data_IF_564143856571
#
_entry.id   IF_564143856571
#
_cell.length_a   1.000
_cell.length_b   1.000
_cell.length_c   1.000
_cell.angle_alpha   90.00
_cell.angle_beta   90.00
_cell.angle_gamma   90.00
#
_symmetry.space_group_name_H-M   'P 1'
#
loop_
_entity.id
_entity.type
_entity.pdbx_description
1 polymer ?
#
# COMPACT_ATOMS: atom_id res chain seq x y z
N UNK A 1 -19.40 28.09 -11.47
CA UNK A 1 -20.18 27.13 -11.07
C UNK A 1 -19.61 25.68 -12.08
N UNK A 2 -18.44 25.74 -13.03
CA UNK A 2 -17.84 24.68 -13.20
C UNK A 2 -16.25 23.86 -12.31
N UNK A 3 -16.12 25.03 -11.27
CA UNK A 3 -15.37 24.30 -10.18
C UNK A 3 -15.76 24.25 -8.64
N UNK A 4 -17.28 23.56 -8.42
CA UNK A 4 -17.99 23.49 -7.54
C UNK A 4 -18.26 22.10 -7.02
N UNK A 5 -18.17 20.91 -6.42
CA UNK A 5 -18.63 19.71 -5.74
C UNK A 5 -19.09 19.55 -4.62
N UNK A 6 -19.75 18.58 -4.40
CA UNK A 6 -20.45 18.10 -3.22
C UNK A 6 -18.55 17.92 -2.33
N UNK A 7 -18.05 16.56 -3.45
CA UNK A 7 -16.63 16.60 -2.54
C UNK A 7 -15.42 16.59 -3.02
N UNK A 8 -14.33 17.12 -2.15
CA UNK A 8 -13.09 16.90 -3.62
C UNK A 8 -12.18 16.50 -3.19
N UNK A 9 -11.64 15.20 -3.68
CA UNK A 9 -10.57 14.61 -3.08
C UNK A 9 -9.15 15.28 -3.96
N UNK A 10 -7.98 15.06 -2.98
CA UNK A 10 -6.92 15.95 -3.06
C UNK A 10 -5.86 14.96 -3.47
N UNK A 11 -5.13 14.66 -4.83
CA UNK A 11 -4.41 12.74 -4.76
C UNK A 11 -5.21 11.68 -4.83
N UNK A 12 -5.15 11.22 -5.81
CA UNK A 12 -5.71 10.00 -6.73
C UNK A 12 -4.80 8.95 -7.01
N UNK A 13 -3.62 8.62 -5.67
CA UNK A 13 -3.63 7.76 -5.91
C UNK A 13 -4.32 6.07 -5.02
N UNK A 14 -3.29 5.26 -4.92
CA UNK A 14 -4.39 4.49 -4.24
C UNK A 14 -5.78 4.66 -2.95
N UNK A 15 -5.68 5.41 -2.28
CA UNK A 15 -6.42 5.58 -1.42
C UNK A 15 -7.95 6.83 -2.17
N UNK A 16 -7.28 7.19 -2.83
CA UNK A 16 -7.85 9.00 -3.23
C UNK A 16 -8.68 8.14 -5.04
N UNK A 17 -7.92 7.51 -5.99
CA UNK A 17 -8.56 6.73 -6.83
C UNK A 17 -10.23 5.79 -5.82
N UNK A 18 -9.73 5.53 -5.38
CA UNK A 18 -10.99 4.73 -4.61
C UNK A 18 -12.44 5.51 -3.43
N UNK A 19 -11.70 6.47 -3.44
CA UNK A 19 -12.54 7.52 -2.69
C UNK A 19 -13.31 8.36 -3.65
N UNK A 20 -12.49 8.36 -4.96
CA UNK A 20 -12.83 9.28 -6.02
C UNK A 20 -14.38 8.26 -6.67
N UNK A 21 -13.72 6.51 -6.79
CA UNK A 21 -14.78 5.71 -7.68
C UNK A 21 -16.21 5.77 -6.50
N UNK A 22 -16.18 5.82 -5.19
CA UNK A 22 -16.76 5.42 -4.53
C UNK A 22 -17.75 6.48 -3.87
N UNK A 23 -17.56 7.83 -3.70
CA UNK A 23 -18.22 8.80 -3.90
C UNK A 23 -19.26 8.93 -5.48
N UNK A 24 -18.17 8.50 -6.66
CA UNK A 24 -19.19 8.63 -7.77
C UNK A 24 -20.29 7.53 -7.97
N UNK A 25 -20.18 6.60 -7.34
CA UNK A 25 -21.15 5.30 -7.24
C UNK A 25 -22.10 5.56 -6.36
N UNK A 26 -21.76 6.16 -5.10
CA UNK A 26 -23.08 7.16 -4.41
C UNK A 26 -23.73 8.49 -5.28
N UNK A 27 -23.56 8.79 -5.96
CA UNK A 27 -24.60 9.96 -7.14
C UNK A 27 -23.61 11.01 -6.65
N UNK A 28 -22.75 11.47 -6.39
CA UNK A 28 -22.11 12.92 -5.29
C UNK A 28 -21.83 13.25 -6.94
N UNK A 29 -21.37 14.59 -6.41
CA UNK A 29 -20.97 15.37 -8.14
C UNK A 29 -19.32 15.68 -6.84
N UNK A 30 -18.55 14.94 -7.38
CA UNK A 30 -17.07 14.63 -7.40
C UNK A 30 -16.22 15.45 -8.17
N UNK A 31 -15.36 16.13 -7.40
CA UNK A 31 -13.83 16.50 -8.20
C UNK A 31 -12.57 15.57 -7.55
N UNK A 32 -11.86 14.65 -8.17
CA UNK A 32 -10.33 14.65 -7.77
C UNK A 32 -9.28 15.49 -8.63
N UNK A 33 -8.45 15.86 -7.91
CA UNK A 33 -7.24 17.06 -8.12
C UNK A 33 -5.86 15.57 -8.16
N UNK A 34 -5.29 15.84 -8.98
CA UNK A 34 -4.05 15.13 -8.67
C UNK A 34 -2.98 15.74 -9.53
N UNK A 35 -1.37 15.83 -8.85
CA UNK A 35 -0.34 16.72 -8.83
C UNK A 35 0.19 16.46 -10.44
N UNK A 36 0.43 14.66 -10.67
CA UNK A 36 0.58 14.21 -11.86
C UNK A 36 -0.49 13.69 -12.51
N UNK A 37 -0.61 12.27 -13.33
CA UNK A 37 -1.30 11.81 -14.07
C UNK A 37 -1.42 9.98 -13.55
N UNK A 38 -2.71 9.99 -12.33
CA UNK A 38 -2.35 8.52 -11.88
C UNK A 38 -2.56 7.32 -13.19
N UNK A 39 -2.19 6.23 -12.99
CA UNK A 39 -1.09 6.13 -12.38
C UNK A 39 0.04 6.45 -12.63
N UNK A 40 0.98 6.85 -11.64
CA UNK A 40 2.15 7.17 -11.84
C UNK A 40 3.44 6.58 -10.98
N UNK A 41 4.47 7.16 -11.00
CA UNK A 41 5.97 6.18 -10.19
C UNK A 41 6.37 6.81 -8.90
N UNK A 42 5.39 8.63 -9.17
CA UNK A 42 5.88 9.88 -8.54
C UNK A 42 5.48 9.54 -6.83
N UNK A 43 4.74 8.58 -6.39
CA UNK A 43 4.21 8.51 -5.13
C UNK A 43 4.74 6.95 -4.57
N UNK A 44 3.66 6.03 -3.53
CA UNK A 44 3.99 4.90 -3.14
C UNK A 44 2.99 3.76 -3.74
N UNK A 45 2.50 3.98 -5.27
CA UNK A 45 1.18 3.22 -5.63
C UNK A 45 1.41 2.60 -7.05
N UNK A 46 2.89 2.19 -7.26
CA UNK A 46 3.39 1.77 -8.37
C UNK A 46 4.27 0.82 -8.53
N UNK A 47 4.78 0.03 -9.13
CA UNK A 47 5.91 -0.83 -9.51
C UNK A 47 4.77 -2.37 -9.53
N UNK A 48 4.21 -2.45 -10.22
CA UNK A 48 3.55 -3.81 -10.67
C UNK A 48 2.96 -4.20 -9.88
N UNK A 49 2.90 -5.31 -8.15
CA UNK A 49 2.51 -5.92 -7.36
C UNK A 49 2.64 -5.49 -6.03
N UNK A 50 1.50 -5.36 -5.59
CA UNK A 50 1.83 -5.41 -4.08
C UNK A 50 0.58 -6.51 -3.38
N UNK A 51 1.29 -7.04 -2.26
CA UNK A 51 0.96 -8.48 -1.54
C UNK A 51 -0.50 -7.91 -0.87
N UNK A 52 -1.12 -8.57 -1.13
CA UNK A 52 -2.08 -8.93 -0.07
C UNK A 52 -2.63 -9.74 0.06
N UNK A 53 -3.24 -9.93 1.98
CA UNK A 53 -3.29 -10.93 2.62
C UNK A 53 -4.57 -10.59 3.88
N UNK A 54 -5.19 -11.87 3.77
CA UNK A 54 -6.38 -11.71 5.06
C UNK A 54 -5.51 -11.40 6.49
N UNK A 55 -4.68 -12.54 7.06
CA UNK A 55 -4.12 -12.48 8.76
C UNK A 55 -3.26 -10.79 8.24
N UNK A 56 -3.38 -10.43 9.22
CA UNK A 56 -2.23 -8.84 8.84
C UNK A 56 -1.81 -8.91 10.36
N UNK A 57 -0.67 -8.87 10.55
CA UNK A 57 0.68 -9.20 12.00
C UNK A 57 1.13 -7.94 12.02
N UNK A 58 0.63 -7.09 11.66
CA UNK A 58 0.96 -5.29 11.95
C UNK A 58 -0.62 -5.09 12.94
N UNK A 59 -1.64 -5.81 12.68
CA UNK A 59 -2.51 -5.49 13.83
C UNK A 59 -3.69 -6.19 13.75
N UNK A 60 -4.61 -6.60 14.45
CA UNK A 60 -5.83 -7.24 14.28
C UNK A 60 -7.16 -6.57 14.14
N UNK A 61 -6.67 -5.07 13.99
CA UNK A 61 -7.20 -3.98 13.28
C UNK A 61 -7.64 -3.99 12.08
N UNK A 62 -6.58 -3.72 11.18
CA UNK A 62 -6.22 -4.05 9.83
C UNK A 62 -7.06 -5.33 9.29
N UNK A 63 -7.69 -6.31 9.90
CA UNK A 63 -8.54 -7.51 9.01
C UNK A 63 -9.32 -7.09 8.84
N UNK A 64 -10.46 -6.33 9.42
CA UNK A 64 -11.77 -5.88 8.55
C UNK A 64 -11.67 -4.82 7.46
N UNK A 65 -10.36 -4.02 7.46
CA UNK A 65 -10.18 -3.57 6.32
C UNK A 65 -10.28 -3.87 5.36
N UNK A 66 -8.77 -5.57 5.30
CA UNK A 66 -8.43 -6.01 3.87
C UNK A 66 -9.73 -6.54 3.50
N UNK A 67 -10.49 -7.20 4.61
CA UNK A 67 -11.73 -8.44 4.00
C UNK A 67 -12.34 -7.68 3.20
N UNK A 68 -12.91 -6.21 3.59
CA UNK A 68 -13.78 -5.36 2.81
C UNK A 68 -13.37 -5.11 1.68
N UNK A 69 -11.94 -4.76 1.52
CA UNK A 69 -10.98 -4.88 0.47
C UNK A 69 -11.26 -5.67 -0.55
N UNK A 70 -10.99 -6.52 0.05
CA UNK A 70 -10.84 -8.04 -1.16
C UNK A 70 -12.28 -7.93 -1.65
N UNK A 71 -13.56 -7.96 -1.04
CA UNK A 71 -14.72 -7.75 -1.37
C UNK A 71 -14.83 -6.15 -2.70
N UNK A 72 -14.20 -5.57 -2.86
CA UNK A 72 -14.67 -4.51 -3.48
C UNK A 72 -13.28 -4.69 -4.50
N UNK A 73 -12.68 -5.36 -4.30
CA UNK A 73 -11.88 -5.81 -5.35
C UNK A 73 -12.31 -7.06 -6.53
N UNK A 74 -13.15 -7.97 -5.66
CA UNK A 74 -13.72 -8.48 -6.91
C UNK A 74 -15.08 -8.00 -7.41
N UNK A 75 -15.70 -7.01 -7.03
CA UNK A 75 -16.78 -6.31 -7.57
C UNK A 75 -16.18 -5.17 -8.35
N UNK A 76 -15.07 -4.92 -8.48
CA UNK A 76 -14.30 -4.26 -9.45
C UNK A 76 -13.76 -4.76 -10.74
N UNK A 77 -13.01 -6.31 -10.73
CA UNK A 77 -13.18 -7.24 -11.66
C UNK A 77 -14.30 -7.51 -12.19
N UNK A 78 -15.22 -7.75 -11.77
CA UNK A 78 -16.46 -8.12 -12.14
C UNK A 78 -17.47 -7.02 -13.20
N UNK A 79 -16.58 -5.46 -12.17
CA UNK A 79 -17.41 -4.42 -13.58
C UNK A 79 -16.46 -3.83 -14.67
N UNK A 80 -15.36 -4.61 -14.42
CA UNK A 80 -13.90 -4.16 -15.42
C UNK A 80 -13.71 -4.75 -16.50
N UNK A 81 -13.63 -6.32 -16.44
CA UNK A 81 -13.51 -7.05 -16.92
C UNK A 81 -12.22 -7.10 -16.74
N UNK A 82 -10.68 -6.83 -15.70
CA UNK A 82 -9.96 -6.98 -15.17
C UNK A 82 -9.43 -7.76 -14.57
N UNK A 83 -8.35 -9.00 -14.40
CA UNK A 83 -7.77 -9.46 -13.34
C UNK A 83 -6.71 -7.90 -12.71
N UNK A 84 -7.08 -7.84 -11.27
CA UNK A 84 -6.73 -6.88 -10.51
C UNK A 84 -5.61 -7.70 -9.35
N UNK A 85 -6.35 -8.82 -8.90
CA UNK A 85 -6.21 -9.93 -7.90
C UNK A 85 -5.46 -10.76 -8.35
N UNK A 86 -4.43 -11.56 -7.74
CA UNK A 86 -3.97 -12.93 -8.65
C UNK A 86 -3.71 -13.64 -7.51
N UNK A 87 -4.30 -14.56 -6.85
CA UNK A 87 -4.45 -15.44 -5.72
C UNK A 87 -3.58 -16.71 -5.71
N UNK A 88 -2.23 -16.39 -5.36
CA UNK A 88 -1.33 -17.41 -5.66
C UNK A 88 -0.77 -17.69 -4.45
N UNK A 89 -1.21 -17.47 -3.35
CA UNK A 89 -0.37 -17.73 -1.59
C UNK A 89 0.12 -16.66 -1.44
N UNK A 90 0.34 -16.39 -0.19
CA UNK A 90 1.08 -16.03 0.52
C UNK A 90 1.88 -16.76 2.04
N UNK A 91 3.24 -16.64 1.79
CA UNK A 91 4.22 -17.27 2.56
C UNK A 91 4.79 -16.38 3.42
N UNK A 92 4.65 -16.36 4.40
CA UNK A 92 5.60 -15.52 5.59
C UNK A 92 6.27 -16.29 6.88
N UNK A 93 7.37 -16.40 6.99
CA UNK A 93 8.73 -17.05 7.62
C UNK A 93 9.59 -16.09 8.04
N UNK A 94 9.55 -16.67 9.32
CA UNK A 94 11.02 -15.73 9.96
C UNK A 94 11.62 -17.24 10.92
N UNK A 95 12.65 -16.99 11.19
CA UNK A 95 13.76 -18.06 11.78
C UNK A 95 12.90 -17.67 13.39
N UNK A 96 12.79 -18.22 14.19
CA UNK A 96 12.79 -18.45 15.79
C UNK A 96 13.52 -17.98 16.63
N UNK A 97 14.68 -17.40 16.28
CA UNK A 97 15.99 -17.08 16.80
C UNK A 97 16.04 -15.85 16.79
N UNK A 98 15.23 -14.87 15.19
CA UNK A 98 15.05 -13.61 15.13
C UNK A 98 14.21 -13.14 15.83
N UNK A 99 14.14 -11.66 16.64
CA UNK A 99 13.48 -11.07 17.78
C UNK A 99 13.52 -9.49 17.48
N UNK A 100 13.90 -9.03 15.97
CA UNK A 100 13.91 -7.40 15.49
C UNK A 100 12.64 -7.04 15.74
N UNK A 101 12.58 -6.13 15.88
CA UNK A 101 11.32 -5.17 15.75
C UNK A 101 10.86 -5.19 14.10
N UNK A 102 9.78 -5.75 13.44
CA UNK A 102 9.40 -5.34 12.35
C UNK A 102 7.68 -4.86 12.21
N UNK A 103 7.66 -3.66 11.49
CA UNK A 103 6.37 -2.78 11.86
C UNK A 103 6.13 -3.09 13.15
N UNK A 104 6.62 -2.85 14.43
CA UNK A 104 6.11 -2.56 15.52
C UNK A 104 5.65 -4.46 16.03
N UNK A 105 6.17 -5.03 15.77
CA UNK A 105 6.56 -6.40 16.12
C UNK A 105 7.68 -7.17 16.39
N UNK A 106 7.89 -7.98 17.36
CA UNK A 106 9.40 -8.80 17.35
C UNK A 106 8.58 -10.15 17.55
N UNK A 107 7.65 -10.66 16.96
CA UNK A 107 6.75 -11.95 16.67
C UNK A 107 6.13 -11.87 15.57
N UNK A 108 6.31 -11.00 14.04
CA UNK A 108 5.43 -10.77 13.28
C UNK A 108 4.26 -12.34 12.43
N UNK A 109 5.53 -13.52 12.38
CA UNK A 109 4.92 -14.59 12.04
C UNK A 109 3.41 -14.91 13.02
N UNK A 110 3.56 -15.05 14.44
CA UNK A 110 3.17 -15.59 15.53
C UNK A 110 2.22 -14.45 15.77
N UNK A 111 2.18 -13.26 15.27
CA UNK A 111 0.84 -12.23 15.66
C UNK A 111 0.20 -12.41 14.51
N UNK A 112 0.14 -12.67 12.95
CA UNK A 112 0.08 -13.40 11.99
C UNK A 112 -0.89 -14.16 12.05
N UNK A 113 -0.32 -15.31 12.91
CA UNK A 113 -1.37 -16.50 12.65
C UNK A 113 -2.25 -16.29 13.92
N UNK A 114 -1.70 -15.38 14.51
CA UNK A 114 -2.88 -15.16 15.93
C UNK A 114 -3.88 -14.49 15.63
N UNK A 115 -4.13 -13.21 14.70
CA UNK A 115 -4.89 -12.97 13.98
C UNK A 115 -5.73 -13.80 13.01
N UNK A 116 -5.11 -14.51 12.48
CA UNK A 116 -5.85 -15.49 11.64
C UNK A 116 -6.78 -16.53 12.10
N UNK A 117 -6.06 -16.58 13.43
CA UNK A 117 -7.43 -17.72 14.26
C UNK A 117 -8.36 -16.58 14.81
N UNK A 118 -8.15 -15.57 14.98
CA UNK A 118 -8.83 -14.79 15.96
C UNK A 118 -10.37 -14.43 14.87
N UNK A 119 -9.63 -14.11 13.47
CA UNK A 119 -10.69 -13.83 12.17
C UNK A 119 -11.10 -14.94 11.62
N UNK A 120 -10.55 -16.39 12.10
CA UNK A 120 -11.31 -17.77 11.18
C UNK A 120 -10.54 -17.48 9.48
N UNK A 121 -9.20 -16.97 9.08
CA UNK A 121 -8.73 -17.10 7.98
C UNK A 121 -8.65 -18.54 7.94
N UNK A 122 -8.42 -18.99 6.61
CA UNK A 122 -7.76 -20.04 6.57
C UNK A 122 -6.44 -20.03 6.26
N UNK A 123 -5.61 -21.05 6.97
CA UNK A 123 -4.35 -20.97 6.84
C UNK A 123 -3.82 -22.33 7.39
N UNK A 124 -2.31 -22.28 7.12
CA UNK A 124 -1.58 -23.45 7.46
C UNK A 124 -0.53 -22.78 8.21
N UNK A 125 0.05 -23.72 9.07
CA UNK A 125 1.26 -23.27 10.23
C UNK A 125 2.74 -24.32 9.43
N UNK A 126 3.65 -24.31 8.72
CA UNK A 126 4.59 -24.68 8.49
C UNK A 126 5.65 -24.78 8.93
N UNK A 127 6.46 -25.66 9.36
CA UNK A 127 7.78 -25.68 9.69
C UNK A 127 9.01 -25.52 8.64
N UNK A 128 10.24 -25.75 8.89
CA UNK A 128 11.26 -25.74 7.93
C UNK A 128 11.20 -27.06 6.36
N UNK A 129 11.07 -27.78 7.25
CA UNK A 129 10.93 -29.07 6.64
C UNK A 129 9.77 -28.94 5.73
N UNK A 130 9.01 -28.94 6.03
CA UNK A 130 7.28 -28.65 5.15
C UNK A 130 7.33 -27.06 4.03
N UNK A 131 8.00 -26.13 4.54
CA UNK A 131 8.30 -25.39 3.81
C UNK A 131 9.42 -25.90 2.65
N UNK A 132 10.29 -26.35 3.02
CA UNK A 132 11.07 -26.56 2.01
C UNK A 132 11.07 -27.41 1.00
N UNK A 133 9.62 -28.31 1.43
CA UNK A 133 9.66 -29.50 0.78
C UNK A 133 8.54 -28.41 -0.45
N UNK A 134 8.00 -27.41 0.05
CA UNK A 134 6.48 -27.21 -0.96
C UNK A 134 7.31 -26.29 -1.71
N UNK A 135 8.30 -25.33 -1.33
CA UNK A 135 8.86 -24.01 -1.89
C UNK A 135 10.63 -24.43 -1.85
N UNK A 136 11.08 -25.25 -2.57
CA UNK A 136 12.82 -24.96 -2.46
C UNK A 136 13.30 -24.34 -3.50
N UNK A 137 12.64 -23.20 -3.44
CA UNK A 137 13.47 -22.16 -3.77
C UNK A 137 13.99 -21.27 -2.92
N UNK A 138 13.63 -21.38 -1.83
CA UNK A 138 14.18 -20.87 -0.93
C UNK A 138 15.55 -21.43 0.36
N UNK A 139 16.43 -20.87 0.60
CA UNK A 139 17.31 -21.50 1.14
C UNK A 139 17.19 -21.31 2.67
N UNK A 140 16.57 -22.09 3.25
CA UNK A 140 16.61 -22.01 4.91
C UNK A 140 17.77 -22.40 5.79
N UNK A 141 17.77 -21.97 6.94
CA UNK A 141 18.73 -21.95 8.09
C UNK A 141 18.19 -23.24 8.47
N UNK A 142 16.52 -23.83 8.54
CA UNK A 142 15.88 -25.15 9.29
C UNK A 142 15.35 -25.42 10.78
N UNK A 143 14.95 -23.94 11.20
CA UNK A 143 14.40 -23.63 12.16
C UNK A 143 13.25 -22.60 11.82
N UNK A 144 13.08 -22.07 10.55
CA UNK A 144 11.79 -21.09 10.03
C UNK A 144 10.72 -21.89 11.03
N UNK A 145 9.45 -20.87 11.05
CA UNK A 145 8.17 -21.05 10.96
C UNK A 145 7.74 -20.30 10.44
N UNK A 146 6.77 -20.75 9.54
CA UNK A 146 6.18 -20.04 8.10
C UNK A 146 4.29 -20.41 8.45
N UNK A 147 3.82 -19.09 7.93
CA UNK A 147 2.32 -19.37 7.86
C UNK A 147 1.81 -18.81 6.52
N UNK A 148 1.25 -19.90 5.65
CA UNK A 148 0.97 -19.64 4.59
C UNK A 148 -0.52 -19.87 4.56
N UNK A 149 -0.83 -18.69 3.75
CA UNK A 149 -2.26 -18.57 3.56
C UNK A 149 -2.55 -19.05 1.32
N UNK A 150 -3.89 -19.88 1.55
CA UNK A 150 -3.86 -19.88 0.46
C UNK A 150 -4.60 -19.02 -0.88
N UNK A 151 -5.64 -18.66 0.04
CA UNK A 151 -6.62 -17.24 -0.63
C UNK A 151 -5.57 -15.81 -0.84
N UNK A 152 -4.40 -15.57 -0.18
CA UNK A 152 -3.61 -14.45 -0.18
C UNK A 152 -3.04 -14.11 -1.82
N UNK A 153 -2.37 -13.64 -2.18
CA UNK A 153 -1.48 -13.25 -3.34
C UNK A 153 -1.28 -11.39 -3.80
N UNK A 154 -1.30 -11.29 -4.82
CA UNK A 154 -0.82 -9.65 -5.07
C UNK A 154 -2.21 -9.11 -6.24
N UNK A 155 -2.00 -7.90 -5.92
CA UNK A 155 -2.97 -6.73 -6.46
C UNK A 155 -1.78 -6.14 -7.62
N UNK A 156 -2.66 -5.86 -8.66
CA UNK A 156 -1.89 -4.37 -9.86
C UNK A 156 -2.15 -3.42 -9.05
N UNK A 157 -1.32 -2.83 -8.76
CA UNK A 157 -1.52 -1.17 -8.14
C UNK A 157 -1.73 -0.31 -9.08
N UNK A 158 -1.26 0.18 -9.92
CA UNK A 158 -1.29 0.78 -11.58
C UNK A 158 -2.74 0.03 -12.32
N UNK A 159 -3.20 -1.11 -12.33
CA UNK A 159 -4.38 -1.67 -13.02
C UNK A 159 -5.68 -1.21 -12.04
N UNK A 160 -5.46 -1.55 -10.66
CA UNK A 160 -6.29 -1.31 -9.70
C UNK A 160 -6.76 0.50 -9.86
N UNK A 161 -5.82 1.00 -9.47
CA UNK A 161 -5.98 2.71 -9.91
C UNK A 161 -6.67 2.76 -11.00
N UNK A 162 -6.33 2.43 -11.93
CA UNK A 162 -7.35 3.23 -13.45
C UNK A 162 -8.01 2.58 -13.32
N UNK A 163 -8.62 1.24 -13.27
CA UNK A 163 -10.13 0.67 -13.19
C UNK A 163 -10.99 1.51 -12.19
N UNK A 164 -10.65 1.78 -11.04
CA UNK A 164 -11.39 2.99 -10.35
C UNK A 164 -11.65 4.27 -10.88
N UNK A 165 -10.36 5.06 -11.34
CA UNK A 165 -10.32 6.31 -11.83
C UNK A 165 -11.69 6.01 -13.41
N UNK A 166 -11.47 5.22 -13.93
CA UNK A 166 -12.35 4.72 -15.20
C UNK A 166 -13.84 4.82 -14.95
N UNK A 167 -13.70 3.87 -13.75
CA UNK A 167 -15.79 4.05 -13.61
C UNK A 167 -15.92 4.99 -12.58
N UNK A 168 -15.37 5.48 -11.81
CA UNK A 168 -15.55 7.10 -12.08
C UNK A 168 -15.81 8.08 -12.68
N UNK A 169 -15.09 8.55 -13.42
CA UNK A 169 -15.55 9.42 -14.54
C UNK A 169 -16.71 9.05 -15.47
N UNK A 170 -17.00 7.23 -15.77
CA UNK A 170 -18.28 6.76 -16.48
C UNK A 170 -19.26 7.64 -15.58
N UNK A 171 -19.58 7.56 -13.65
CA UNK A 171 -20.50 7.85 -13.06
C UNK A 171 -20.61 9.04 -13.48
N UNK A 172 -19.44 10.22 -13.68
CA UNK A 172 -19.83 11.62 -13.71
C UNK A 172 -18.60 12.01 -12.77
N UNK A 173 -17.65 11.56 -12.45
CA UNK A 173 -16.61 12.16 -11.13
C UNK A 173 -15.91 12.36 -12.35
N UNK A 174 -15.05 13.44 -11.48
CA UNK A 174 -13.78 14.42 -12.34
C UNK A 174 -12.73 13.93 -11.95
N UNK A 175 -11.89 13.45 -12.80
CA UNK A 175 -10.58 13.71 -12.10
C UNK A 175 -9.59 14.86 -13.17
N UNK A 176 -9.34 15.82 -12.41
CA UNK A 176 -8.06 16.20 -13.22
C UNK A 176 -6.74 16.31 -12.45
N UNK A 177 -5.95 16.02 -13.25
CA UNK A 177 -4.52 15.71 -13.55
C UNK A 177 -3.64 16.80 -13.84
N UNK A 178 -2.43 16.60 -13.68
CA UNK A 178 -1.41 17.24 -13.76
C UNK A 178 -1.47 19.10 -13.26
N UNK A 179 -2.52 18.79 -12.24
CA UNK A 179 -2.48 20.20 -10.95
C UNK A 179 -2.49 19.98 -10.01
N UNK A 180 -1.65 20.85 -8.78
CA UNK A 180 -1.05 20.86 -7.78
C UNK A 180 -1.77 21.62 -6.83
N UNK A 181 -2.55 20.73 -5.90
CA UNK A 181 -2.97 21.32 -4.88
C UNK A 181 -2.29 22.04 -3.83
N UNK A 182 -2.60 23.52 -3.71
CA UNK A 182 -0.78 24.32 -3.18
C UNK A 182 -1.62 24.42 -1.64
N UNK A 183 -2.98 24.63 -1.16
CA UNK A 183 -3.36 24.82 -0.29
C UNK A 183 -4.91 24.77 0.20
N UNK A 184 -5.82 24.32 1.20
CA UNK A 184 -7.08 23.98 1.45
C UNK A 184 -7.68 25.14 2.80
N UNK A 185 -8.50 25.50 2.51
CA UNK A 185 -9.09 26.72 3.71
C UNK A 185 -10.50 26.34 3.82
N UNK A 186 -10.79 26.36 5.24
CA UNK A 186 -12.35 26.46 5.29
C UNK A 186 -12.76 28.18 5.29
N UNK A 187 -14.08 27.81 4.53
CA UNK A 187 -14.65 29.08 4.21
C UNK A 187 -15.50 29.18 5.03
N UNK A 188 -16.08 30.89 5.32
CA UNK A 188 -17.17 30.98 5.84
C UNK A 188 -18.63 30.16 5.28
N UNK A 189 -19.39 29.46 6.42
CA UNK A 189 -20.90 29.30 5.75
C UNK A 189 -20.20 27.70 5.48
N UNK A 190 -19.23 26.91 5.87
CA UNK A 190 -19.15 25.21 6.07
C UNK A 190 -18.40 24.97 4.73
N UNK A 191 -18.17 25.75 3.72
CA UNK A 191 -17.66 25.44 2.47
C UNK A 191 -16.10 25.23 2.74
N UNK A 192 -15.12 24.28 2.07
CA UNK A 192 -13.68 24.50 2.01
C UNK A 192 -13.14 24.97 0.95
N UNK A 193 -12.39 25.40 0.34
CA UNK A 193 -11.83 26.00 -1.35
C UNK A 193 -10.43 25.38 -0.95
N UNK A 194 -10.32 24.74 -2.53
CA UNK A 194 -9.27 24.11 -2.64
C UNK A 194 -8.76 25.02 -3.74
N UNK A 195 -7.01 25.45 -3.46
CA UNK A 195 -6.47 26.49 -4.17
C UNK A 195 -5.51 25.51 -4.82
N UNK A 196 -5.30 25.29 -6.64
CA UNK A 196 -4.30 24.90 -7.30
C UNK A 196 -3.61 25.76 -7.54
N UNK A 197 -2.37 25.40 -8.03
CA UNK A 197 -1.42 26.24 -9.21
C UNK A 197 -2.77 26.81 -10.51
N UNK A 198 -3.45 26.28 -10.67
CA UNK A 198 -4.31 26.98 -11.72
C UNK A 198 -5.47 27.73 -11.62
N UNK A 199 -6.02 26.99 -10.20
CA UNK A 199 -7.98 26.96 -10.41
C UNK A 199 -8.21 27.17 -9.01
N UNK A 200 -9.57 27.57 -8.44
CA UNK A 200 -9.95 27.25 -7.02
C UNK A 200 -11.40 26.70 -7.35
N UNK A 201 -11.35 25.70 -6.67
CA UNK A 201 -12.44 24.57 -6.28
C UNK A 201 -13.11 24.76 -5.24
N UNK A 202 -14.61 24.76 -4.99
CA UNK A 202 -15.16 24.29 -3.88
C UNK A 202 -15.71 23.38 -3.11
N UNK A 203 -15.81 22.87 -2.12
CA UNK A 203 -16.87 21.77 -1.85
C UNK A 203 -17.52 21.78 -0.54
N UNK A 204 -18.45 21.50 0.08
CA UNK A 204 -18.70 21.07 1.36
C UNK A 204 -17.86 20.03 1.88
N UNK A 205 -17.22 19.04 1.25
CA UNK A 205 -16.03 18.41 2.13
C UNK A 205 -14.86 18.59 0.95
N UNK A 206 -13.77 18.26 1.81
CA UNK A 206 -12.47 17.95 0.96
C UNK A 206 -11.74 16.51 2.03
N UNK A 207 -11.53 15.58 0.85
CA UNK A 207 -10.66 14.42 1.50
C UNK A 207 -8.96 14.57 1.09
N UNK A 208 -8.25 14.80 2.05
CA UNK A 208 -7.12 14.96 0.98
C UNK A 208 -6.00 13.51 1.55
N UNK A 209 -5.67 12.97 0.28
CA UNK A 209 -4.98 11.41 0.04
C UNK A 209 -3.50 11.65 -0.54
N UNK A 210 -2.92 12.83 -0.35
CA UNK A 210 -2.13 12.78 -0.97
C UNK A 210 -0.73 12.41 -0.48
N UNK A 211 -1.35 11.12 -0.27
CA UNK A 211 0.73 9.88 0.20
C UNK A 211 1.92 11.19 0.48
N UNK A 212 2.85 10.95 0.28
CA UNK A 212 4.22 11.40 1.05
C UNK A 212 3.97 13.07 0.72
N UNK A 213 3.03 13.72 0.46
CA UNK A 213 3.43 14.95 0.24
C UNK A 213 1.95 15.63 1.13
N UNK A 214 1.73 14.89 1.49
CA UNK A 214 0.25 15.27 2.99
C UNK A 214 0.57 15.95 3.71
N UNK A 215 1.51 15.83 4.65
CA UNK A 215 2.26 16.95 5.24
C UNK A 215 2.38 18.63 4.61
N UNK A 216 2.40 18.71 3.31
CA UNK A 216 2.54 19.92 2.66
C UNK A 216 1.05 20.72 2.58
N UNK A 217 0.36 20.34 3.00
CA UNK A 217 -1.23 20.39 2.54
C UNK A 217 -1.82 20.58 4.21
N UNK A 218 -1.66 19.77 4.75
CA UNK A 218 -2.44 19.96 6.18
C UNK A 218 -1.91 20.69 7.44
N UNK A 219 -0.33 21.49 7.06
CA UNK A 219 -0.08 22.19 7.57
C UNK A 219 1.07 21.73 8.96
N UNK A 220 2.15 22.69 9.58
CA UNK A 220 3.66 22.81 10.53
C UNK A 220 2.63 21.37 11.47
N UNK A 221 2.07 21.50 12.09
CA UNK A 221 1.19 21.05 13.32
C UNK A 221 1.01 19.46 12.88
N UNK A 222 1.00 19.36 11.93
CA UNK A 222 0.39 18.05 11.89
C UNK A 222 1.99 17.26 11.06
N UNK A 223 3.09 17.28 10.79
CA UNK A 223 4.44 17.36 9.86
C UNK A 223 4.85 16.12 10.46
N UNK A 224 5.27 16.43 11.99
CA UNK A 224 5.67 15.59 12.73
C UNK A 224 4.93 13.93 12.58
N UNK A 225 3.46 13.70 12.28
CA UNK A 225 3.25 12.31 11.90
C UNK A 225 4.07 11.35 10.95
N UNK A 226 4.26 12.79 9.95
CA UNK A 226 4.36 11.36 8.59
C UNK A 226 5.84 11.63 8.31
N UNK A 227 6.81 10.70 8.17
CA UNK A 227 8.35 10.20 8.34
C UNK A 227 8.34 9.89 6.42
N UNK A 228 8.88 10.25 5.58
CA UNK A 228 8.97 9.82 4.10
C UNK A 228 10.00 9.15 4.28
N UNK A 229 10.50 7.85 3.65
CA UNK A 229 11.29 6.91 3.07
C UNK A 229 11.14 6.75 1.68
N UNK A 230 12.37 6.68 1.12
CA UNK A 230 12.78 6.15 -0.26
C UNK A 230 13.10 4.66 0.07
N UNK A 231 12.07 3.60 -0.98
CA UNK A 231 12.59 2.20 -0.57
C UNK A 231 12.98 2.02 -2.42
N UNK A 232 13.77 0.75 -2.42
CA UNK A 232 14.16 0.80 -4.11
C UNK A 232 13.32 -0.77 -4.07
N UNK A 233 12.94 -0.84 -5.61
CA UNK A 233 11.88 -2.01 -5.81
C UNK A 233 12.83 -2.38 -6.97
N UNK A 234 13.54 -3.99 -7.09
CA UNK A 234 14.25 -4.50 -7.98
C UNK A 234 13.96 -5.81 -8.53
N UNK A 235 13.82 -6.00 -9.90
CA UNK A 235 13.42 -6.95 -10.53
C UNK A 235 14.69 -7.63 -10.79
N UNK A 236 15.41 -9.13 -10.32
CA UNK A 236 16.25 -9.89 -10.84
C UNK A 236 15.84 -11.05 -11.78
N UNK A 237 16.74 -11.01 -12.68
CA UNK A 237 16.46 -12.55 -13.72
C UNK A 237 16.78 -13.77 -13.32
N UNK A 238 16.01 -14.74 -13.37
CA UNK A 238 16.68 -15.99 -12.95
C UNK A 238 17.73 -16.90 -14.04
N UNK A 239 18.33 -17.58 -13.10
CA UNK A 239 19.58 -18.20 -13.96
C UNK A 239 19.21 -19.38 -14.09
N UNK A 240 18.28 -19.73 -13.38
CA UNK A 240 17.59 -21.34 -13.70
C UNK A 240 16.28 -21.47 -12.94
N UNK A 241 15.92 -22.84 -13.33
CA UNK A 241 14.54 -22.98 -12.75
C UNK A 241 13.53 -22.25 -13.03
N UNK A 242 13.38 -21.53 -14.23
CA UNK A 242 12.67 -20.00 -14.35
C UNK A 242 10.77 -20.64 -13.92
N UNK A 243 10.56 -21.88 -14.52
CA UNK A 243 9.16 -22.43 -14.41
C UNK A 243 8.68 -22.92 -12.84
N UNK A 244 10.12 -22.89 -11.48
CA UNK A 244 9.42 -22.97 -10.30
C UNK A 244 9.06 -21.56 -9.74
N UNK A 245 8.86 -20.35 -10.32
CA UNK A 245 9.04 -19.29 -9.73
C UNK A 245 8.02 -18.13 -10.31
N UNK A 246 7.17 -19.42 -11.46
CA UNK A 246 5.93 -18.68 -12.14
C UNK A 246 4.22 -18.23 -10.92
N UNK A 247 3.64 -17.37 -11.12
CA UNK A 247 2.95 -17.42 -10.40
C UNK A 247 2.16 -18.53 -9.54
N UNK A 248 1.89 -19.42 -10.55
CA UNK A 248 1.38 -20.99 -10.06
C UNK A 248 1.89 -21.90 -8.97
N UNK A 249 3.39 -21.27 -9.05
CA UNK A 249 4.11 -22.23 -8.78
C UNK A 249 4.98 -21.90 -7.08
N UNK A 250 4.88 -20.31 -7.10
CA UNK A 250 5.46 -19.52 -6.22
C UNK A 250 4.51 -18.32 -5.51
N UNK A 251 4.81 -18.56 -4.68
CA UNK A 251 3.74 -17.54 -3.79
C UNK A 251 4.43 -16.23 -3.27
N UNK A 252 3.55 -14.91 -3.14
CA UNK A 252 4.18 -13.74 -2.79
C UNK A 252 4.92 -14.63 -1.15
N UNK A 253 5.82 -13.88 -0.81
CA UNK A 253 6.44 -13.84 0.34
C UNK A 253 6.38 -12.81 1.31
N UNK A 254 6.53 -12.78 2.90
CA UNK A 254 7.54 -12.03 3.66
C UNK A 254 8.53 -12.51 4.23
N UNK A 255 10.06 -12.25 4.43
CA UNK A 255 10.85 -13.04 4.87
C UNK A 255 11.69 -12.86 6.04
N UNK A 256 11.27 -12.55 7.11
CA UNK A 256 12.46 -12.23 7.99
C UNK A 256 13.68 -12.90 8.75
N UNK A 257 15.06 -12.76 7.86
CA UNK A 257 15.89 -13.16 7.68
C UNK A 257 17.00 -12.28 8.61
N UNK A 258 16.89 -11.69 9.42
CA UNK A 258 17.86 -10.95 10.54
C UNK A 258 16.45 -9.87 11.29
N UNK A 259 17.51 -9.32 12.67
CA UNK A 259 16.93 -7.98 13.28
C UNK A 259 16.61 -6.93 12.83
N UNK A 260 17.64 -6.15 11.79
CA UNK A 260 17.76 -5.41 11.56
C UNK A 260 15.97 -4.81 10.85
N UNK A 261 15.69 -3.60 10.67
CA UNK A 261 14.17 -3.32 9.63
C UNK A 261 14.49 -3.78 8.16
N UNK A 262 15.95 -3.56 7.49
CA UNK A 262 16.04 -3.89 6.22
C UNK A 262 16.24 -5.38 5.74
N UNK A 263 15.84 -6.32 7.16
CA UNK A 263 16.15 -7.89 6.87
C UNK A 263 14.92 -8.03 7.10
N UNK A 264 13.77 -7.45 7.01
CA UNK A 264 12.74 -7.99 6.19
C UNK A 264 12.31 -8.13 4.55
N UNK A 265 12.40 -9.54 4.05
CA UNK A 265 12.09 -9.19 2.54
C UNK A 265 11.36 -9.62 2.10
N UNK A 266 10.47 -8.72 0.94
CA UNK A 266 9.41 -9.19 0.32
C UNK A 266 9.38 -9.46 -1.25
N UNK A 267 8.74 -10.41 -1.81
CA UNK A 267 9.23 -10.56 -3.29
C UNK A 267 7.78 -11.04 -3.89
N UNK A 268 7.28 -11.70 -4.95
CA UNK A 268 6.62 -11.53 -5.80
C UNK A 268 7.28 -12.77 -7.05
N UNK A 269 6.03 -13.23 -7.16
CA UNK A 269 6.57 -14.45 -8.76
C UNK A 269 6.86 -13.64 -9.89
N UNK A 270 7.46 -14.12 -10.63
CA UNK A 270 7.88 -14.12 -12.31
C UNK A 270 6.41 -13.81 -12.84
N UNK A 271 5.91 -12.35 -12.93
CA UNK A 271 4.67 -12.19 -13.42
C UNK A 271 4.63 -12.35 -14.73
N UNK A 272 5.31 -11.53 -15.73
CA UNK A 272 5.40 -10.99 -17.06
C UNK A 272 6.56 -12.71 -17.27
N UNK A 273 6.45 -13.35 -17.31
CA UNK A 273 6.81 -15.33 -17.71
C UNK A 273 8.57 -15.23 -17.40
N UNK A 274 9.24 -16.20 -17.91
CA UNK A 274 10.61 -16.22 -17.89
C UNK A 274 11.52 -15.35 -17.60
N UNK A 275 10.85 -14.33 -18.69
CA UNK A 275 12.58 -13.09 -18.92
C UNK A 275 11.60 -11.98 -17.61
N UNK A 276 10.37 -12.00 -17.00
CA UNK A 276 10.07 -10.80 -16.57
C UNK A 276 10.79 -11.00 -15.01
N UNK A 277 11.70 -11.62 -14.64
CA UNK A 277 12.40 -11.78 -13.47
C UNK A 277 11.56 -11.73 -12.07
N UNK A 278 12.27 -12.19 -10.79
CA UNK A 278 11.92 -11.75 -9.65
C UNK A 278 11.76 -10.81 -9.04
N UNK A 279 10.38 -10.20 -8.60
CA UNK A 279 10.30 -8.94 -7.81
C UNK A 279 10.57 -9.23 -6.53
N UNK A 280 12.09 -8.55 -5.84
CA UNK A 280 12.39 -8.70 -4.07
C UNK A 280 12.85 -7.60 -3.89
N UNK A 281 12.45 -6.99 -3.04
CA UNK A 281 13.01 -5.96 -2.44
C UNK A 281 13.20 -6.13 -0.58
N UNK A 282 13.91 -5.57 0.00
CA UNK A 282 13.73 -4.99 1.26
C UNK A 282 13.10 -3.54 2.33
N UNK A 283 13.40 -3.62 3.34
CA UNK A 283 12.33 -2.34 4.01
C UNK A 283 13.86 -1.62 4.32
N UNK A 284 12.94 -0.19 4.50
CA UNK A 284 14.38 1.06 4.13
C UNK A 284 13.75 2.26 5.34
N UNK A 285 14.55 2.24 6.48
CA UNK A 285 14.07 3.22 7.29
C UNK A 285 15.39 4.35 7.74
N UNK A 286 16.50 4.19 7.40
CA UNK A 286 17.96 4.42 7.62
C UNK A 286 17.83 6.21 7.46
N UNK A 287 17.02 7.23 6.25
CA UNK A 287 16.76 8.55 6.46
C UNK A 287 15.43 9.07 5.97
N UNK A 288 15.15 9.79 6.74
CA UNK A 288 14.03 10.71 5.86
C UNK A 288 14.15 11.20 4.71
N UNK A 289 13.67 12.20 4.11
CA UNK A 289 13.34 12.36 2.60
C UNK A 289 12.24 13.41 1.98
N UNK A 290 12.55 14.70 1.62
CA UNK A 290 11.50 15.00 0.79
C UNK A 290 10.97 14.52 -0.33
N UNK A 291 9.91 14.33 -0.45
CA UNK A 291 9.16 13.73 -1.47
C UNK A 291 9.50 14.74 -2.91
N UNK A 292 9.62 15.97 -2.93
CA UNK A 292 10.19 16.76 -4.15
C UNK A 292 11.60 16.53 -4.34
N UNK A 293 12.71 17.00 -3.36
CA UNK A 293 14.21 16.43 -3.50
C UNK A 293 14.66 15.09 -4.20
N UNK A 294 13.63 13.84 -3.73
CA UNK A 294 13.72 12.58 -3.28
C UNK A 294 15.11 12.24 -4.59
N UNK A 295 15.71 11.39 -4.75
CA UNK A 295 16.77 10.50 -5.88
C UNK A 295 16.08 9.64 -5.97
N UNK A 296 15.61 9.98 -7.65
CA UNK A 296 14.76 8.70 -8.54
C UNK A 296 15.36 7.56 -8.65
N UNK A 297 16.86 8.05 -9.38
CA UNK A 297 17.83 6.91 -9.88
C UNK A 297 17.84 5.80 -8.85
N UNK A 298 18.24 4.55 -9.17
CA UNK A 298 18.94 3.55 -8.43
C UNK A 298 20.05 3.31 -8.80
N UNK A 299 20.96 3.41 -7.91
CA UNK A 299 22.65 2.93 -8.19
C UNK A 299 22.53 1.53 -8.37
N UNK A 300 23.65 1.08 -9.28
CA UNK A 300 24.62 -0.23 -9.28
C UNK A 300 24.75 -0.81 -7.91
N UNK A 301 25.37 -0.02 -7.16
CA UNK A 301 26.04 -0.18 -5.58
C UNK A 301 24.80 -0.49 -4.27
N UNK A 302 23.30 -0.04 -5.27
CA UNK A 302 22.38 -0.12 -3.83
C UNK A 302 22.11 -1.76 -4.61
N UNK A 303 21.63 -1.81 -5.35
CA UNK A 303 21.14 -3.24 -6.38
C UNK A 303 22.60 -3.67 -5.95
N UNK A 304 23.61 -4.43 -6.01
CA UNK A 304 24.54 -4.96 -5.78
C UNK A 304 24.58 -5.74 -4.09
N UNK A 305 24.45 -4.66 -3.00
CA UNK A 305 24.49 -4.04 -1.82
C UNK A 305 23.29 -5.56 -1.38
N UNK A 306 21.84 -5.40 -1.88
CA UNK A 306 20.70 -5.72 -1.34
C UNK A 306 20.94 -7.57 -2.36
N UNK A 307 21.59 -7.34 -3.27
CA UNK A 307 21.66 -8.82 -4.07
C UNK A 307 22.70 -9.65 -2.80
N UNK A 308 23.73 -9.21 -2.84
CA UNK A 308 24.96 -10.03 -1.63
C UNK A 308 24.27 -10.14 -0.47
N UNK A 309 23.72 -8.77 0.24
CA UNK A 309 23.28 -9.14 1.69
C UNK A 309 21.97 -9.92 1.90
N UNK A 310 21.11 -9.87 0.92
CA UNK A 310 19.45 -10.53 1.21
C UNK A 310 19.32 -11.68 0.43
N UNK A 311 19.76 -11.21 -1.43
CA UNK A 311 18.83 -12.21 -2.24
C UNK A 311 19.30 -13.41 -2.61
N UNK A 312 21.17 -12.98 -2.80
CA UNK A 312 22.17 -14.39 -3.20
C UNK A 312 22.07 -15.45 -2.02
N UNK A 313 21.92 -15.26 -0.82
CA UNK A 313 21.87 -15.83 0.44
C UNK A 313 21.21 -17.06 0.42
N UNK A 314 19.60 -16.18 -0.32
CA UNK A 314 18.37 -16.88 0.15
C UNK A 314 17.77 -17.29 -1.03
N UNK A 315 18.04 -16.98 -2.03
CA UNK A 315 17.62 -17.62 -3.39
C UNK A 315 18.74 -17.76 -4.68
N UNK A 316 19.26 -19.22 -4.34
CA UNK A 316 20.18 -19.60 -4.81
C UNK A 316 19.95 -19.62 -6.46
N UNK A 317 18.97 -19.41 -7.09
CA UNK A 317 18.14 -19.52 -8.63
C UNK A 317 18.27 -18.17 -9.43
N UNK A 318 18.60 -17.02 -8.35
CA UNK A 318 18.13 -15.65 -8.84
C UNK A 318 19.81 -14.91 -9.12
N UNK A 319 19.78 -14.54 -10.43
CA UNK A 319 21.15 -14.09 -10.76
C UNK A 319 21.56 -13.09 -10.08
N UNK A 320 22.66 -12.24 -9.85
CA UNK A 320 23.24 -10.91 -9.25
C UNK A 320 23.05 -9.94 -10.33
N UNK A 321 22.73 -10.55 -11.46
CA UNK A 321 21.95 -8.91 -12.71
C UNK A 321 20.74 -8.37 -12.22
N UNK A 322 20.72 -7.33 -12.62
CA UNK A 322 19.36 -6.71 -13.08
C UNK A 322 18.32 -6.97 -14.41
N UNK A 323 17.05 -6.55 -13.97
CA UNK A 323 16.43 -6.10 -15.10
C UNK A 323 15.95 -4.57 -14.76
N UNK A 324 15.67 -3.92 -14.26
CA UNK A 324 15.51 -2.99 -13.83
C UNK A 324 15.22 -2.45 -11.95
N UNK A 325 15.42 -1.47 -11.65
CA UNK A 325 14.95 -1.23 -10.91
C UNK A 325 14.44 0.47 -10.48
N UNK A 326 13.44 0.60 -9.51
CA UNK A 326 12.79 2.06 -9.21
C UNK A 326 12.48 2.39 -7.93
N UNK A 327 12.44 3.96 -7.56
CA UNK A 327 12.11 4.01 -6.38
C UNK A 327 10.73 4.29 -5.80
N UNK A 328 9.91 3.61 -4.55
CA UNK A 328 9.00 4.07 -3.99
C UNK A 328 9.36 4.53 -2.93
N UNK A 329 8.23 5.02 -2.39
CA UNK A 329 7.78 6.54 -0.78
C UNK A 329 7.22 5.54 -0.16
N UNK A 330 7.91 5.11 1.18
CA UNK A 330 6.63 5.13 2.55
C UNK A 330 6.36 6.43 2.86
N UNK A 331 5.03 6.60 3.08
CA UNK A 331 4.68 7.30 4.40
C UNK A 331 4.07 6.80 5.83
N UNK A 332 5.35 6.56 6.86
CA UNK A 332 5.02 6.32 7.94
C UNK A 332 5.01 6.55 8.95
N UNK A 333 4.18 6.27 10.38
CA UNK A 333 3.50 7.29 11.21
C UNK A 333 4.63 6.91 12.09
N UNK A 334 4.52 7.67 13.29
CA UNK A 334 5.26 7.45 14.31
C UNK A 334 4.78 5.54 14.98
N UNK A 335 3.94 5.39 15.36
CA UNK A 335 3.49 3.69 15.40
C UNK A 335 3.16 2.92 14.06
N UNK A 336 3.72 3.20 12.83
CA UNK A 336 3.41 2.39 11.58
C UNK A 336 1.81 2.19 11.57
N UNK A 337 0.81 2.59 12.32
CA UNK A 337 -0.42 2.63 12.12
C UNK A 337 -0.85 3.44 10.63
N UNK A 338 -1.89 3.75 10.80
CA UNK A 338 -2.61 4.39 9.63
C UNK A 338 -3.16 5.51 10.45
N UNK A 339 -3.48 6.89 9.82
CA UNK A 339 -4.26 7.81 10.11
C UNK A 339 -5.34 8.33 9.26
N UNK A 340 -6.18 8.50 9.66
CA UNK A 340 -7.82 8.56 9.04
C UNK A 340 -8.31 9.71 10.46
N UNK A 341 -8.33 11.05 10.09
CA UNK A 341 -9.22 11.70 10.36
C UNK A 341 -9.91 13.05 9.83
N UNK A 342 -10.36 14.17 10.62
CA UNK A 342 -10.08 15.67 10.18
C UNK A 342 -9.55 15.98 10.51
N UNK A 343 -8.96 17.74 10.49
CA UNK A 343 -8.45 18.20 10.57
C UNK A 343 -9.32 18.99 12.22
N UNK A 344 -8.34 19.99 12.83
CA UNK A 344 -8.93 19.96 14.30
C UNK A 344 -9.44 21.10 14.32
N UNK A 345 -9.63 21.73 13.40
CA UNK A 345 -10.12 23.33 12.81
C UNK A 345 -11.12 23.35 11.73
N UNK A 346 -11.47 22.40 11.08
CA UNK A 346 -11.88 22.13 9.97
C UNK A 346 -12.28 20.99 10.12
N UNK A 347 -13.96 20.51 10.39
CA UNK A 347 -14.25 18.53 10.36
C UNK A 347 -14.70 18.44 8.88
N UNK A 348 -14.80 19.70 8.04
CA UNK A 348 -15.11 19.30 7.03
C UNK A 348 -14.04 19.14 5.67
N UNK A 349 -12.60 19.41 6.55
CA UNK A 349 -11.52 18.66 6.03
C UNK A 349 -11.05 17.05 6.37
N UNK A 350 -11.04 15.87 5.81
CA UNK A 350 -10.81 14.57 6.07
C UNK A 350 -9.48 14.57 5.13
N UNK A 351 -8.77 13.87 5.97
CA UNK A 351 -7.54 12.93 5.63
C UNK A 351 -6.79 11.75 5.79
N UNK A 352 -6.57 11.17 5.23
CA UNK A 352 -5.91 9.74 5.17
C UNK A 352 -4.39 9.43 4.62
N UNK A 353 -3.84 9.01 5.81
CA UNK A 353 -1.84 8.85 5.54
C UNK A 353 -2.16 7.38 5.76
N UNK A 354 -2.48 6.16 5.07
CA UNK A 354 -2.60 4.86 5.09
C UNK A 354 -1.40 4.19 4.29
N UNK A 355 -0.35 4.23 4.55
CA UNK A 355 0.75 3.61 3.63
C UNK A 355 1.57 2.85 4.56
N UNK A 356 2.73 3.35 5.47
CA UNK A 356 3.46 2.76 6.70
C UNK A 356 3.87 1.28 5.97
N UNK A 357 4.71 1.29 4.32
CA UNK A 357 4.70 0.04 3.93
C UNK A 357 3.58 -0.90 4.21
N UNK A 358 2.70 -0.94 4.50
CA UNK A 358 1.71 -1.80 4.18
C UNK A 358 0.05 -1.85 3.60
N UNK A 359 -0.15 -0.32 3.26
CA UNK A 359 -1.39 0.15 2.65
C UNK A 359 -2.11 -0.10 1.80
N UNK A 360 -1.46 -0.96 0.50
CA UNK A 360 -2.07 -0.70 -0.48
C UNK A 360 -3.26 -1.92 -0.34
N UNK A 361 -3.42 -3.05 0.09
CA UNK A 361 -4.16 -3.66 0.43
C UNK A 361 -5.14 -3.35 1.05
N UNK A 362 -5.62 -2.36 1.73
CA UNK A 362 -6.48 -1.59 2.64
C UNK A 362 -7.45 -0.54 2.05
N UNK A 363 -6.80 0.20 0.66
CA UNK A 363 -7.21 0.76 -0.07
C UNK A 363 -8.28 0.98 -0.43
N UNK A 364 -8.85 0.30 -0.74
CA UNK A 364 -10.37 -0.09 -1.50
C UNK A 364 -11.35 0.47 -0.46
N UNK A 365 -11.28 -0.42 0.48
CA UNK A 365 -11.91 -0.27 2.29
C UNK A 365 -11.84 1.37 2.55
N UNK A 366 -10.54 1.95 2.81
CA UNK A 366 -10.48 2.94 3.61
C UNK A 366 -11.05 4.30 2.07
N UNK A 367 -10.66 3.65 0.63
CA UNK A 367 -11.59 4.68 -0.12
C UNK A 367 -13.10 4.75 0.39
N UNK A 368 -14.02 3.57 0.48
CA UNK A 368 -15.33 3.43 0.66
C UNK A 368 -16.35 4.10 2.16
N UNK A 369 -14.59 4.08 3.03
CA UNK A 369 -15.22 4.48 4.71
C UNK A 369 -14.65 6.60 4.20
N UNK A 370 -13.94 6.72 3.76
CA UNK A 370 -13.93 7.89 3.51
C UNK A 370 -14.74 8.66 2.99
N UNK A 371 -15.54 7.89 1.74
CA UNK A 371 -16.77 8.15 0.91
C UNK A 371 -17.81 8.65 1.65
N UNK A 372 -18.02 7.41 2.26
CA UNK A 372 -19.09 7.71 3.77
C UNK A 372 -19.19 7.87 4.20
N UNK A 373 -17.71 8.45 5.12
CA UNK A 373 -17.84 9.20 6.03
C UNK A 373 -18.20 10.98 5.24
N UNK A 374 -17.85 11.38 4.37
CA UNK A 374 -17.79 12.61 3.84
C UNK A 374 -19.47 12.41 3.14
N UNK A 375 -20.26 11.27 3.06
CA UNK A 375 -21.52 11.63 2.63
C UNK A 375 -22.68 11.58 3.99
N UNK A 376 -22.15 11.65 5.15
CA UNK A 376 -22.19 10.72 6.67
C UNK A 376 -22.89 10.13 6.94
N UNK A 377 -22.90 8.85 6.13
CA UNK A 377 -23.07 7.33 5.80
C UNK A 377 -22.84 6.51 7.09
N UNK A 378 -23.25 5.43 7.36
CA UNK A 378 -22.87 4.56 8.41
C UNK A 378 -21.81 3.92 7.90
N UNK A 379 -20.74 3.76 8.73
CA UNK A 379 -19.34 3.33 8.30
C UNK A 379 -19.27 1.85 7.97
N UNK A 380 -18.98 0.99 7.05
CA UNK A 380 -18.65 -0.35 7.13
C UNK A 380 -17.70 -1.02 7.82
N UNK A 381 -16.67 -0.11 8.09
CA UNK A 381 -15.55 -0.81 8.71
C UNK A 381 -15.32 0.59 9.60
N UNK A 382 -14.79 -0.14 11.15
CA UNK A 382 -14.20 0.75 12.30
C UNK A 382 -12.74 1.63 11.78
N UNK A 383 -13.34 3.09 12.22
CA UNK A 383 -11.70 3.88 11.84
C UNK A 383 -11.58 4.19 12.89
N UNK A 384 -11.77 3.87 14.15
CA UNK A 384 -11.56 4.37 15.35
C UNK A 384 -10.28 4.27 15.47
N UNK A 385 -9.55 2.50 15.53
CA UNK A 385 -7.77 2.53 15.46
C UNK A 385 -6.56 3.60 15.04
N UNK A 386 -7.46 4.16 13.78
CA UNK A 386 -6.80 5.07 13.05
C UNK A 386 -6.75 6.29 13.25
N UNK A 387 -7.31 6.83 14.02
CA UNK A 387 -7.75 8.26 15.04
C UNK A 387 -6.25 9.23 14.88
N UNK A 388 -5.97 10.07 15.36
CA UNK A 388 -4.77 10.90 15.50
C UNK A 388 -5.00 11.25 17.17
N UNK A 389 -6.30 10.71 17.98
CA UNK A 389 -6.05 11.12 18.98
C UNK A 389 -5.60 10.29 19.95
N UNK A 390 -5.12 9.03 19.54
CA UNK A 390 -4.44 8.08 20.00
C UNK A 390 -2.91 8.59 20.46
N UNK A 391 -2.65 9.26 19.52
CA UNK A 391 -1.31 10.07 20.32
C UNK A 391 -1.23 10.98 21.32
N UNK A 392 -2.39 11.58 21.56
CA UNK A 392 -2.89 12.59 22.87
C UNK A 392 -3.05 11.95 23.98
N UNK A 393 -3.03 10.66 23.92
CA UNK A 393 -3.21 9.60 25.38
C UNK A 393 -1.66 9.43 26.40
#
# INVERSE_FOLDING_TARGET
MANTADVIVVGLGAMGSAALYQLAKLGSRVIGIDRFNPPHDQGSSHGDTRITREAIGEGGEFVPLVLRSNQIWEELEAATDRSLHTRNGALILASQSIHGDHHGSTSFVEDTIRAAREFGIAHEVLDAGEIRRRHPQFTLSGDELGYFESGAGFLRPEACIEAQLNLARQLGGKAITSETALDIQQEKHGMVEVKTDRERYSAARVIVTAGPWISKLLGAEYAHYFQIYRQVLCWFPLARNHEQYSPERFPVFIWIVGDRPCDMLYGFPAIDGPRGGLKISTERYDATVDPDAVPRTVSDSEIAAMYNEHIGPHFPDVSGDYLHATTCLYTVTPDAKFIVDTLRDGENVMFASACSGHGFKHSAAIGEALAFWALERPLRVDLSPFRLDRFWR
#
